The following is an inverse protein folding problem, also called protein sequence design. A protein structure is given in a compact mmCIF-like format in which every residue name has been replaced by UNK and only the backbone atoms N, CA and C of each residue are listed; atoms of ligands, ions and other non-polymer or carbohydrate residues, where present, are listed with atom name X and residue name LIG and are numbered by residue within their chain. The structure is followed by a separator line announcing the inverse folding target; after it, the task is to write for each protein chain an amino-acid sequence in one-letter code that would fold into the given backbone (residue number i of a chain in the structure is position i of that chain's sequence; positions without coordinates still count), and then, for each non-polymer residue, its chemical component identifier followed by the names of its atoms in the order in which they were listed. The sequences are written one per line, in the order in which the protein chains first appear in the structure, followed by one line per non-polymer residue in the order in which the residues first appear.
data_IF_409102928937
#
_entry.id   IF_409102928937
#
_cell.length_a   1.000
_cell.length_b   1.000
_cell.length_c   1.000
_cell.angle_alpha   90.00
_cell.angle_beta   90.00
_cell.angle_gamma   90.00
#
_symmetry.space_group_name_H-M   'P 1'
#
loop_
_entity.id
_entity.type
_entity.pdbx_description
1 polymer ?
#
# COMPACT_ATOMS: atom_id res chain seq x y z
N UNK A 1 -3.18 6.19 -25.25
CA UNK A 1 -3.66 7.35 -26.28
C UNK A 1 -5.27 7.14 -25.75
N UNK A 2 -5.91 6.03 -25.25
CA UNK A 2 -6.77 5.93 -25.45
C UNK A 2 -7.84 5.89 -24.20
N UNK A 3 -7.05 6.71 -22.87
CA UNK A 3 -7.31 6.86 -21.60
C UNK A 3 -8.36 5.65 -20.43
N UNK A 4 -8.09 4.41 -21.46
CA UNK A 4 -8.52 3.34 -20.95
C UNK A 4 -7.80 2.61 -19.72
N UNK A 5 -6.93 3.61 -19.21
CA UNK A 5 -6.28 3.24 -17.92
C UNK A 5 -6.30 4.29 -16.90
N UNK A 6 -6.96 3.96 -15.43
CA UNK A 6 -7.04 4.96 -14.32
C UNK A 6 -6.77 4.36 -13.01
N UNK A 7 -6.25 5.01 -12.15
CA UNK A 7 -6.06 4.90 -10.81
C UNK A 7 -7.39 5.38 -10.28
N UNK A 8 -7.73 4.40 -9.04
CA UNK A 8 -8.60 4.47 -8.48
C UNK A 8 -7.96 4.26 -6.44
N UNK A 9 -8.28 4.79 -5.49
CA UNK A 9 -7.73 4.59 -4.42
C UNK A 9 -8.35 4.45 -3.40
N UNK A 10 -7.64 3.41 -2.57
CA UNK A 10 -7.81 2.77 -1.35
C UNK A 10 -7.58 3.52 -0.09
N UNK A 11 -8.37 4.22 0.96
CA UNK A 11 -8.04 5.04 2.18
C UNK A 11 -7.16 3.97 3.14
N UNK A 12 -6.33 3.97 3.78
CA UNK A 12 -5.45 3.50 4.97
C UNK A 12 -5.82 4.54 6.19
N UNK A 13 -6.47 3.85 7.36
CA UNK A 13 -6.56 4.33 8.39
C UNK A 13 -5.55 3.95 9.52
N UNK A 14 -5.23 5.00 10.75
CA UNK A 14 -5.29 4.79 11.75
C UNK A 14 -6.17 3.86 12.61
N UNK A 15 -5.90 2.49 13.49
CA UNK A 15 -6.90 1.91 14.10
C UNK A 15 -7.16 2.59 14.87
N UNK A 16 -6.38 3.25 15.96
CA UNK A 16 -6.42 4.13 17.27
C UNK A 16 -6.91 5.24 17.55
N UNK A 17 -6.65 5.99 15.96
CA UNK A 17 -7.36 7.42 16.06
C UNK A 17 -8.83 7.32 14.90
N UNK A 18 -8.89 6.26 14.15
CA UNK A 18 -9.63 6.74 13.22
C UNK A 18 -9.47 7.41 11.78
N UNK A 19 -8.50 7.99 11.82
CA UNK A 19 -8.01 9.00 11.15
C UNK A 19 -7.63 8.32 9.83
N UNK A 20 -7.90 8.85 8.34
CA UNK A 20 -7.15 8.80 6.73
C UNK A 20 -5.61 8.92 7.22
N UNK A 21 -4.62 7.71 7.35
CA UNK A 21 -2.75 8.37 7.33
C UNK A 21 -2.44 8.19 5.95
N UNK A 22 -3.50 7.62 4.94
CA UNK A 22 -2.72 7.26 3.57
C UNK A 22 -3.81 6.66 2.36
N UNK A 23 -3.17 6.55 1.59
CA UNK A 23 -3.74 6.12 0.33
C UNK A 23 -3.13 5.11 -0.31
N UNK A 24 -3.67 4.07 -0.76
CA UNK A 24 -2.97 3.05 -2.07
C UNK A 24 -3.57 3.53 -3.51
N UNK A 25 -2.83 3.46 -4.32
CA UNK A 25 -3.03 3.83 -5.52
C UNK A 25 -3.38 2.47 -6.21
N UNK A 26 -4.57 2.11 -7.02
CA UNK A 26 -4.58 0.75 -7.72
C UNK A 26 -4.99 1.18 -9.05
N UNK A 27 -4.24 0.46 -10.14
CA UNK A 27 -4.73 0.75 -11.60
C UNK A 27 -5.79 -0.64 -11.38
N UNK A 28 -6.56 0.36 -12.84
CA UNK A 28 -7.45 -0.40 -13.80
C UNK A 28 -7.80 -0.16 -14.80
N UNK A 29 -8.04 -1.61 -15.82
CA UNK A 29 -7.97 -0.53 -16.97
C UNK A 29 -9.67 -1.31 -17.22
N UNK A 30 -10.35 0.10 -17.99
CA UNK A 30 -11.47 -0.30 -18.13
C UNK A 30 -11.95 0.10 -20.35
N UNK A 31 -12.23 -0.67 -20.66
CA UNK A 31 -12.05 -0.58 -22.33
C UNK A 31 -13.53 0.54 -22.79
N UNK A 32 -13.01 1.29 -23.86
CA UNK A 32 -14.43 1.96 -24.48
C UNK A 32 -15.70 1.32 -24.25
N UNK A 33 -16.18 -0.13 -24.69
CA UNK A 33 -17.05 -0.67 -24.43
C UNK A 33 -17.87 -0.94 -23.03
N UNK A 34 -16.54 -0.53 -21.67
CA UNK A 34 -17.36 -0.35 -20.36
C UNK A 34 -16.37 -2.09 -19.93
N UNK A 35 -16.01 -2.67 -20.66
CA UNK A 35 -15.87 -3.90 -20.34
C UNK A 35 -14.33 -3.39 -18.87
N UNK A 36 -14.27 -3.79 -18.35
CA UNK A 36 -13.28 -3.82 -16.98
C UNK A 36 -12.01 -5.30 -17.01
N UNK A 37 -11.07 -4.79 -17.43
CA UNK A 37 -9.91 -6.32 -17.18
C UNK A 37 -8.96 -5.92 -15.69
N UNK A 38 -9.47 -7.21 -15.04
CA UNK A 38 -8.43 -7.56 -13.65
C UNK A 38 -7.04 -7.05 -13.69
N UNK A 39 -6.88 -6.33 -12.90
CA UNK A 39 -5.24 -6.08 -12.52
C UNK A 39 -4.42 -7.29 -12.64
N UNK A 40 -4.74 -8.83 -12.37
CA UNK A 40 -4.35 -9.96 -12.06
C UNK A 40 -4.75 -10.58 -13.70
N UNK A 41 -5.08 -10.14 -14.36
CA UNK A 41 -4.68 -10.85 -16.09
C UNK A 41 -4.07 -9.99 -17.02
N UNK A 42 -4.20 -8.35 -16.81
CA UNK A 42 -3.03 -7.22 -17.45
C UNK A 42 -1.67 -7.25 -16.98
N UNK A 43 -1.23 -7.07 -15.76
CA UNK A 43 -0.37 -6.76 -15.14
C UNK A 43 0.70 -7.82 -15.35
N UNK A 44 0.61 -9.23 -15.48
CA UNK A 44 1.13 -10.12 -15.89
C UNK A 44 1.69 -9.99 -17.26
N UNK A 45 0.67 -9.67 -18.33
CA UNK A 45 1.11 -9.59 -19.51
C UNK A 45 1.57 -7.93 -19.92
N UNK A 46 1.56 -7.21 -18.62
CA UNK A 46 2.37 -5.97 -19.11
C UNK A 46 3.24 -5.72 -19.32
N UNK A 47 4.08 -6.98 -17.61
CA UNK A 47 5.26 -6.92 -17.16
C UNK A 47 5.85 -7.49 -18.57
N UNK A 48 5.51 -8.95 -19.37
CA UNK A 48 6.55 -9.78 -19.85
C UNK A 48 6.37 -8.93 -21.14
N UNK A 49 5.62 -8.43 -21.70
CA UNK A 49 5.84 -7.10 -23.09
C UNK A 49 6.90 -5.98 -22.50
N UNK A 50 6.85 -6.05 -21.45
CA UNK A 50 7.74 -4.74 -20.53
C UNK A 50 6.75 -3.04 -20.37
N UNK A 51 5.96 -2.99 -21.17
CA UNK A 51 4.98 -1.42 -21.20
C UNK A 51 4.22 -1.09 -19.95
N UNK A 52 5.12 -2.45 -18.97
CA UNK A 52 4.75 -1.92 -17.24
C UNK A 52 5.32 -0.49 -16.49
N UNK A 53 6.97 -0.47 -17.67
CA UNK A 53 7.35 0.40 -17.08
C UNK A 53 6.98 1.81 -17.36
N UNK A 54 6.58 1.98 -18.26
CA UNK A 54 5.82 3.42 -19.29
C UNK A 54 4.64 3.77 -18.37
N UNK A 55 3.72 2.31 -18.00
CA UNK A 55 2.44 2.80 -17.38
C UNK A 55 2.76 2.69 -15.82
N UNK A 56 3.64 2.27 -15.26
CA UNK A 56 3.95 2.37 -13.94
C UNK A 56 4.86 3.82 -13.39
N UNK A 57 5.46 4.41 -14.56
CA UNK A 57 6.16 5.57 -14.39
C UNK A 57 4.76 6.95 -14.31
N UNK A 58 3.89 6.85 -15.35
CA UNK A 58 2.44 7.15 -15.43
C UNK A 58 1.70 7.45 -14.12
N UNK A 59 1.40 6.01 -13.89
CA UNK A 59 0.98 5.66 -12.41
C UNK A 59 1.37 6.17 -11.33
N UNK A 60 2.83 6.24 -11.05
CA UNK A 60 3.22 7.01 -9.80
C UNK A 60 3.19 8.30 -10.00
N UNK A 61 3.55 9.04 -10.87
CA UNK A 61 2.84 10.99 -11.00
C UNK A 61 1.64 11.02 -10.69
N UNK A 62 0.86 10.55 -11.34
CA UNK A 62 -0.83 10.75 -11.68
C UNK A 62 -1.21 10.24 -9.89
N UNK A 63 -0.95 9.48 -9.29
CA UNK A 63 -1.00 9.02 -7.74
C UNK A 63 -0.33 10.59 -6.91
N UNK A 64 0.95 10.70 -7.14
CA UNK A 64 1.28 11.37 -6.37
C UNK A 64 0.62 12.87 -6.32
N UNK A 65 0.28 13.56 -8.02
CA UNK A 65 -0.53 14.72 -8.18
C UNK A 65 -1.96 14.38 -7.52
N UNK A 66 -2.16 13.32 -7.06
CA UNK A 66 -4.07 13.47 -6.83
C UNK A 66 -3.93 13.35 -5.36
N UNK A 67 -2.94 12.89 -4.43
CA UNK A 67 -2.23 13.30 -3.65
C UNK A 67 -2.05 14.89 -2.53
N UNK A 68 -1.51 14.97 -4.03
CA UNK A 68 -1.07 16.34 -3.97
C UNK A 68 -2.34 17.72 -3.57
N UNK A 69 -3.12 17.20 -4.65
CA UNK A 69 -4.44 17.57 -4.92
C UNK A 69 -5.46 17.73 -3.93
N UNK A 70 -5.49 16.22 -3.09
CA UNK A 70 -6.39 16.37 -1.87
C UNK A 70 -5.57 17.46 -0.53
N UNK A 71 -4.60 16.99 -0.96
CA UNK A 71 -4.00 17.78 0.47
C UNK A 71 -3.77 19.77 0.33
N UNK A 72 -3.83 20.31 -0.65
CA UNK A 72 -4.03 21.45 -1.19
C UNK A 72 -5.59 22.01 -0.61
N UNK A 73 -6.66 20.94 -0.83
CA UNK A 73 -7.94 20.94 -0.63
C UNK A 73 -8.50 20.84 0.67
N UNK A 74 -7.48 20.35 1.23
CA UNK A 74 -7.87 19.77 3.24
C UNK A 74 -8.50 18.72 3.06
N UNK A 75 -8.52 17.89 1.75
CA UNK A 75 -9.60 16.66 1.95
C UNK A 75 -8.86 15.51 2.67
N UNK A 76 -7.27 15.56 3.06
CA UNK A 76 -6.19 15.01 3.81
C UNK A 76 -5.75 15.97 4.63
N UNK A 77 -5.12 14.76 5.22
CA UNK A 77 -3.83 15.49 6.36
C UNK A 77 -2.58 15.75 5.48
N UNK A 78 -1.59 16.86 6.01
CA UNK A 78 -0.74 17.16 5.15
C UNK A 78 0.72 16.47 5.25
N UNK A 79 0.49 15.45 6.26
CA UNK A 79 1.55 14.76 6.31
C UNK A 79 0.65 12.89 5.50
N UNK A 80 -0.58 13.15 4.84
CA UNK A 80 -0.93 11.69 4.27
C UNK A 80 0.23 11.08 3.21
N UNK A 81 0.06 9.87 3.37
CA UNK A 81 0.94 9.31 2.18
C UNK A 81 -0.06 8.50 1.36
N UNK A 82 1.16 8.41 0.67
CA UNK A 82 0.69 7.39 -1.42
C UNK A 82 1.46 6.08 -1.15
N UNK A 83 0.60 5.28 -1.15
CA UNK A 83 1.53 4.14 -1.68
C UNK A 83 1.28 3.24 -3.01
N UNK A 84 2.44 2.97 -3.78
CA UNK A 84 2.10 2.30 -5.18
C UNK A 84 2.70 1.43 -5.54
N UNK A 85 1.96 0.61 -6.06
CA UNK A 85 2.68 -0.71 -6.07
C UNK A 85 3.38 -0.73 -7.02
N UNK A 86 4.65 -1.59 -7.36
CA UNK A 86 5.90 -1.55 -8.43
C UNK A 86 6.38 -3.19 -8.69
N UNK A 87 5.98 -3.46 -9.46
CA UNK A 87 6.53 -4.59 -10.37
C UNK A 87 8.21 -5.12 -10.42
N UNK A 88 8.66 -6.34 -10.36
CA UNK A 88 10.06 -6.71 -10.56
C UNK A 88 10.85 -5.85 -11.37
N UNK A 89 10.11 -6.33 -12.47
CA UNK A 89 10.36 -5.44 -13.62
C UNK A 89 11.08 -3.42 -13.72
N UNK A 90 9.85 -2.88 -13.20
CA UNK A 90 9.78 -1.53 -13.00
C UNK A 90 11.73 -1.55 -12.24
N UNK A 91 11.67 -1.93 -10.81
CA UNK A 91 12.23 -2.14 -9.86
C UNK A 91 13.70 -2.32 -10.71
N UNK A 92 13.79 -2.96 -11.30
CA UNK A 92 15.18 -3.53 -11.97
C UNK A 92 15.65 -2.63 -13.17
N UNK A 93 14.78 -1.81 -13.20
CA UNK A 93 15.18 -0.60 -14.68
C UNK A 93 15.91 0.44 -14.11
N UNK A 94 17.40 0.60 -14.94
CA UNK A 94 18.38 1.42 -14.44
C UNK A 94 17.64 2.79 -14.06
N UNK A 95 16.88 3.41 -14.62
CA UNK A 95 16.31 4.85 -14.69
C UNK A 95 14.86 4.74 -13.71
N UNK A 96 14.73 3.51 -12.93
CA UNK A 96 13.68 3.41 -11.97
C UNK A 96 13.68 4.90 -10.81
N UNK A 97 15.07 4.73 -10.31
CA UNK A 97 15.28 5.59 -9.39
C UNK A 97 14.80 7.54 -10.03
N UNK A 98 15.54 7.39 -10.94
CA UNK A 98 15.51 8.51 -11.57
C UNK A 98 13.65 8.70 -12.46
N UNK A 99 13.33 8.28 -12.45
CA UNK A 99 11.84 8.57 -12.57
C UNK A 99 10.96 8.58 -11.35
N UNK A 100 11.49 7.83 -10.23
CA UNK A 100 10.88 8.20 -8.92
C UNK A 100 10.88 9.82 -8.49
N UNK A 101 12.12 10.22 -8.73
CA UNK A 101 12.68 11.50 -8.28
C UNK A 101 12.00 12.45 -9.10
N UNK A 102 12.24 12.21 -10.75
CA UNK A 102 10.89 13.15 -11.62
C UNK A 102 9.59 13.18 -10.52
N UNK A 103 8.76 12.40 -10.59
CA UNK A 103 7.95 12.30 -10.32
C UNK A 103 7.40 13.13 -8.80
N UNK A 104 8.44 12.97 -7.85
CA UNK A 104 8.41 13.58 -6.78
C UNK A 104 8.61 15.01 -7.10
N UNK A 105 9.19 15.70 -7.88
CA UNK A 105 9.86 17.06 -8.04
C UNK A 105 8.48 17.51 -8.75
N UNK A 106 8.24 16.99 -10.10
CA UNK A 106 7.07 17.75 -10.93
C UNK A 106 5.61 17.52 -9.64
N UNK A 107 5.14 16.85 -9.03
CA UNK A 107 4.86 16.42 -8.03
C UNK A 107 4.03 17.55 -7.02
N UNK A 108 5.71 18.06 -6.54
CA UNK A 108 5.86 18.87 -5.59
C UNK A 108 5.83 18.26 -4.24
N UNK A 109 5.57 16.64 -4.46
CA UNK A 109 5.85 15.99 -2.83
C UNK A 109 6.85 15.56 -2.23
N UNK A 110 6.98 15.27 -0.91
CA UNK A 110 8.21 15.17 -0.05
C UNK A 110 8.35 13.63 -0.22
N UNK A 111 9.76 13.29 -0.35
CA UNK A 111 9.71 11.74 -0.79
C UNK A 111 9.20 10.82 0.38
N UNK A 112 8.91 11.14 1.75
CA UNK A 112 8.70 10.35 2.68
C UNK A 112 7.28 9.99 2.71
N UNK A 113 6.43 10.99 2.02
CA UNK A 113 5.02 10.87 2.03
C UNK A 113 5.03 9.36 0.81
N UNK A 114 5.87 9.18 -0.19
CA UNK A 114 5.68 8.11 -1.25
C UNK A 114 6.26 6.84 -0.40
N UNK A 115 5.59 5.87 -0.48
CA UNK A 115 5.57 4.50 -0.13
C UNK A 115 5.85 3.45 -1.64
N UNK A 116 6.68 2.86 -1.91
CA UNK A 116 6.91 2.14 -2.93
C UNK A 116 6.63 0.49 -2.38
N UNK A 117 5.33 -0.14 -2.36
CA UNK A 117 5.13 -1.60 -2.25
C UNK A 117 5.87 -2.12 -3.23
N UNK A 118 6.44 -3.48 -2.88
CA UNK A 118 7.06 -4.55 -3.57
C UNK A 118 6.48 -5.92 -2.81
N UNK A 119 6.22 -7.04 -4.01
CA UNK A 119 5.96 -8.29 -3.33
C UNK A 119 6.91 -8.98 -2.99
N UNK A 120 7.12 -9.95 -1.79
CA UNK A 120 8.14 -10.67 -1.62
C UNK A 120 8.94 -11.25 -2.41
N UNK A 121 8.43 -12.05 -3.30
CA UNK A 121 9.06 -12.28 -4.97
C UNK A 121 9.92 -11.33 -5.41
N UNK A 122 9.87 -10.06 -5.06
CA UNK A 122 11.10 -9.59 -5.84
C UNK A 122 12.47 -9.32 -5.14
N UNK A 123 12.61 -10.06 -3.65
CA UNK A 123 13.47 -10.11 -3.36
C UNK A 123 13.93 -10.98 -3.91
N UNK A 124 13.52 -12.30 -4.67
CA UNK A 124 14.52 -13.46 -4.55
C UNK A 124 15.44 -13.68 -6.10
N UNK A 125 14.19 -13.09 -7.03
CA UNK A 125 14.85 -12.97 -8.31
C UNK A 125 15.93 -12.35 -8.49
N UNK A 126 16.61 -11.42 -8.30
CA UNK A 126 18.07 -10.53 -8.36
C UNK A 126 18.10 -9.74 -6.90
N UNK A 127 18.47 -10.19 -5.60
CA UNK A 127 18.20 -9.95 -4.72
C UNK A 127 19.10 -8.56 -4.48
N UNK A 128 20.21 -8.92 -5.17
CA UNK A 128 21.77 -7.61 -5.15
C UNK A 128 20.88 -6.26 -5.87
N UNK A 129 20.03 -5.77 -7.20
CA UNK A 129 19.83 -5.62 -8.02
C UNK A 129 18.91 -5.25 -7.02
N UNK A 130 17.93 -5.93 -6.63
CA UNK A 130 16.81 -4.79 -5.93
C UNK A 130 17.26 -4.36 -4.86
N UNK A 131 18.16 -4.63 -3.59
CA UNK A 131 18.93 -4.34 -2.66
C UNK A 131 19.67 -3.07 -3.41
N UNK A 132 19.91 -2.82 -4.14
CA UNK A 132 20.95 -1.28 -4.89
C UNK A 132 19.51 -0.13 -4.99
N UNK A 133 18.55 -0.62 -5.67
CA UNK A 133 17.34 0.28 -6.36
C UNK A 133 16.70 0.49 -4.82
N UNK A 134 16.44 -0.20 -4.59
CA UNK A 134 16.10 0.06 -2.81
C UNK A 134 16.52 1.01 -2.04
N UNK A 135 17.75 0.91 -1.68
CA UNK A 135 19.09 1.88 -0.74
C UNK A 135 18.56 3.00 -1.60
N UNK A 136 18.80 3.28 -3.00
CA UNK A 136 18.73 4.45 -3.45
C UNK A 136 17.44 5.44 -3.35
N UNK A 137 16.52 4.29 -3.30
CA UNK A 137 15.04 5.08 -3.09
C UNK A 137 14.79 5.72 -1.87
N UNK A 138 15.50 4.70 -1.00
CA UNK A 138 15.43 4.73 0.80
C UNK A 138 16.65 6.12 0.57
N UNK A 139 17.51 5.96 0.28
CA UNK A 139 18.66 7.44 0.22
C UNK A 139 17.88 9.01 0.28
N UNK A 140 17.34 8.85 -0.90
CA UNK A 140 16.38 10.02 -1.52
C UNK A 140 15.24 10.10 -0.27
N UNK A 141 14.52 9.00 0.51
CA UNK A 141 13.57 9.85 1.43
C UNK A 141 12.32 8.69 1.23
N UNK A 142 12.17 7.97 0.13
CA UNK A 142 11.30 7.17 -0.40
C UNK A 142 11.01 6.15 0.87
N UNK A 143 9.92 5.69 1.17
CA UNK A 143 9.96 4.25 2.44
C UNK A 143 9.19 3.46 0.86
N UNK A 144 9.76 2.15 1.98
CA UNK A 144 9.50 0.81 1.56
C UNK A 144 8.48 0.01 2.56
N UNK A 145 7.66 -0.53 1.20
CA UNK A 145 6.32 -1.36 2.38
C UNK A 145 6.55 -3.01 1.18
N UNK A 146 7.06 -3.82 1.98
CA UNK A 146 6.51 -5.38 1.63
C UNK A 146 5.33 -5.83 1.48
N UNK A 147 4.73 -5.95 0.36
CA UNK A 147 2.79 -6.25 0.01
C UNK A 147 3.40 -8.07 0.42
N UNK A 148 1.74 -8.41 0.26
CA UNK A 148 1.24 -10.14 0.28
C UNK A 148 2.12 -10.85 1.48
N UNK A 149 2.74 -10.22 2.58
CA UNK A 149 3.87 -10.15 3.26
C UNK A 149 3.27 -11.49 3.84
N UNK A 150 3.83 -12.96 3.74
CA UNK A 150 3.66 -14.34 4.74
C UNK A 150 3.14 -15.37 3.28
N UNK A 151 2.98 -14.93 2.21
CA UNK A 151 1.96 -15.85 1.33
C UNK A 151 3.27 -16.46 0.60
N UNK A 152 4.84 -16.10 0.91
CA UNK A 152 5.89 -16.03 0.01
C UNK A 152 7.08 -16.82 0.74
N UNK A 153 8.18 -17.24 0.57
CA UNK A 153 9.15 -17.59 1.17
C UNK A 153 10.33 -16.33 1.82
N UNK A 154 9.72 -15.39 2.55
CA UNK A 154 10.78 -14.48 3.00
C UNK A 154 11.36 -15.02 4.39
N UNK A 155 12.50 -15.21 4.07
CA UNK A 155 13.71 -15.14 5.25
C UNK A 155 13.96 -14.13 6.22
N UNK A 156 13.81 -14.44 7.28
CA UNK A 156 13.86 -12.93 7.98
C UNK A 156 15.42 -12.45 7.59
N UNK A 157 16.39 -12.52 7.18
CA UNK A 157 17.80 -12.41 6.78
C UNK A 157 17.47 -11.37 5.89
N UNK A 158 16.50 -11.55 4.68
CA UNK A 158 15.98 -10.60 3.83
C UNK A 158 15.45 -9.29 4.27
N UNK A 159 14.70 -9.79 4.92
CA UNK A 159 13.92 -8.12 6.13
C UNK A 159 15.08 -7.31 6.64
N UNK A 160 15.74 -7.99 7.55
CA UNK A 160 17.00 -7.26 8.17
C UNK A 160 18.11 -6.18 7.06
N UNK A 161 18.04 -7.50 6.21
CA UNK A 161 19.05 -6.71 4.81
C UNK A 161 18.60 -5.28 4.08
N UNK A 162 17.40 -5.77 3.45
CA UNK A 162 16.69 -4.62 2.85
C UNK A 162 16.30 -3.13 3.17
N UNK A 163 16.07 -2.34 3.00
CA UNK A 163 15.34 -1.01 3.91
C UNK A 163 14.22 -0.65 3.57
N UNK A 164 13.17 -1.69 4.56
CA UNK A 164 12.19 -1.96 4.70
C UNK A 164 11.78 -1.33 5.61
N UNK A 165 10.27 -0.66 5.42
CA UNK A 165 10.16 0.69 6.09
C UNK A 165 8.49 -0.09 6.79
N UNK A 166 7.93 -1.09 6.43
CA UNK A 166 6.58 -1.11 6.31
C UNK A 166 6.36 -2.84 5.93
N UNK A 167 5.46 -3.51 6.58
CA UNK A 167 5.28 -5.22 6.21
C UNK A 167 3.53 -4.96 6.29
N UNK A 168 2.85 -4.98 5.15
CA UNK A 168 1.41 -5.51 4.96
C UNK A 168 1.18 -6.88 5.12
N UNK A 169 -0.02 -7.14 5.96
CA UNK A 169 -0.49 -8.47 6.08
C UNK A 169 -1.45 -8.76 5.12
N UNK A 170 -1.67 -9.85 4.18
CA UNK A 170 -1.77 -9.98 3.50
C UNK A 170 -3.48 -10.36 3.63
N UNK A 171 -4.08 -10.53 3.33
CA UNK A 171 -5.83 -10.44 3.59
C UNK A 171 -6.30 -12.04 3.62
N UNK A 172 -5.57 -13.02 3.33
CA UNK A 172 -5.55 -14.20 3.33
C UNK A 172 -5.25 -15.04 5.20
N UNK A 173 -4.63 -14.16 5.66
CA UNK A 173 -4.55 -14.04 7.33
C UNK A 173 -5.61 -13.31 7.98
N UNK A 174 -6.21 -12.52 7.28
CA UNK A 174 -6.95 -11.62 7.97
C UNK A 174 -8.67 -12.53 7.88
N UNK A 175 -8.71 -12.78 6.78
CA UNK A 175 -10.07 -13.35 6.32
C UNK A 175 -10.48 -14.29 8.22
N UNK A 176 -9.55 -15.25 8.37
CA UNK A 176 -10.02 -16.27 9.72
C UNK A 176 -9.65 -15.30 10.91
N UNK A 177 -9.23 -14.26 11.12
CA UNK A 177 -8.38 -13.83 12.23
C UNK A 177 -9.74 -13.73 13.55
N UNK A 178 -10.50 -13.23 12.71
CA UNK A 178 -11.52 -13.21 14.67
C UNK A 178 -12.53 -14.70 14.17
N UNK A 179 -12.48 -15.86 13.77
CA UNK A 179 -13.28 -16.72 14.24
C UNK A 179 -12.04 -18.14 14.56
N UNK A 180 -10.34 -18.27 13.47
CA UNK A 180 -9.69 -19.16 14.00
C UNK A 180 -8.58 -18.72 15.12
N UNK A 181 -8.52 -19.01 15.80
CA UNK A 181 -6.97 -18.97 17.15
C UNK A 181 -5.71 -19.39 16.37
N UNK A 182 -5.72 -20.07 15.17
CA UNK A 182 -4.12 -20.34 14.46
C UNK A 182 -3.70 -19.22 13.37
N UNK A 183 -4.95 -18.73 13.14
CA UNK A 183 -4.83 -17.41 11.70
C UNK A 183 -4.50 -16.20 13.30
N UNK A 184 -4.96 -16.11 14.14
CA UNK A 184 -5.06 -15.33 15.28
C UNK A 184 -3.54 -15.31 15.62
N UNK A 185 -2.61 -16.51 16.34
CA UNK A 185 -1.38 -16.56 16.57
C UNK A 185 -0.66 -16.46 15.57
N UNK A 186 -1.10 -16.55 14.29
CA UNK A 186 -0.24 -16.76 13.19
C UNK A 186 -0.06 -14.83 13.05
N UNK A 187 -1.16 -14.34 12.93
CA UNK A 187 -0.98 -12.45 12.31
C UNK A 187 -0.37 -11.76 13.96
N UNK A 188 -0.73 -12.47 15.16
CA UNK A 188 0.61 -11.87 16.31
C UNK A 188 1.91 -11.94 16.55
N UNK A 189 2.30 -13.49 15.85
CA UNK A 189 3.77 -13.20 15.48
C UNK A 189 3.95 -12.64 14.34
N UNK A 190 3.81 -12.64 12.93
CA UNK A 190 4.05 -11.02 12.49
C UNK A 190 4.15 -9.83 12.72
N UNK A 191 3.19 -9.00 13.28
CA UNK A 191 3.38 -7.91 14.22
C UNK A 191 4.31 -8.23 15.28
N UNK A 192 4.45 -9.40 15.84
CA UNK A 192 5.51 -9.10 16.96
C UNK A 192 7.17 -9.29 16.29
N UNK A 193 7.22 -9.82 15.22
CA UNK A 193 7.93 -10.13 14.59
C UNK A 193 8.85 -8.26 13.71
N UNK A 194 7.85 -7.70 13.19
CA UNK A 194 7.50 -6.29 12.65
C UNK A 194 7.67 -5.60 13.50
N UNK A 195 7.65 -5.37 14.76
CA UNK A 195 7.48 -4.77 15.60
C UNK A 195 9.56 -4.53 16.49
N UNK A 196 9.55 -6.03 16.57
CA UNK A 196 10.87 -6.55 16.78
C UNK A 196 12.16 -5.74 15.76
N UNK A 197 11.27 -5.56 14.37
CA UNK A 197 12.57 -5.37 13.40
C UNK A 197 12.16 -3.40 13.02
N UNK A 198 11.55 -2.55 13.68
CA UNK A 198 10.83 -1.22 13.45
C UNK A 198 10.31 -1.19 12.80
N UNK A 199 9.38 -2.10 12.09
CA UNK A 199 8.74 -2.35 10.90
C UNK A 199 7.19 -1.54 11.57
N UNK A 200 6.80 -0.39 10.30
CA UNK A 200 5.08 -0.51 10.75
C UNK A 200 4.68 -1.53 10.02
N UNK A 201 3.27 -1.92 10.58
CA UNK A 201 2.25 -2.90 10.05
C UNK A 201 1.07 -1.96 9.73
N UNK A 202 0.41 -2.89 8.39
CA UNK A 202 -0.44 -2.79 8.03
C UNK A 202 -1.31 -3.84 7.56
N UNK A 203 -2.64 -4.06 8.52
CA UNK A 203 -3.45 -5.41 7.47
C UNK A 203 -4.33 -4.90 6.75
N UNK A 204 -4.58 -5.58 5.58
CA UNK A 204 -5.45 -5.81 4.49
C UNK A 204 -6.64 -6.35 4.42
N UNK A 205 -7.67 -6.12 3.41
CA UNK A 205 -8.86 -6.79 3.72
C UNK A 205 -9.40 -7.00 4.75
N UNK A 206 -9.64 -6.06 5.69
CA UNK A 206 -10.07 -5.59 6.30
C UNK A 206 -12.24 -5.66 5.94
N UNK A 207 -12.53 -6.45 5.97
CA UNK A 207 -14.43 -6.73 6.05
C UNK A 207 -15.26 -6.53 7.34
N UNK A 208 -15.08 -7.19 8.14
CA UNK A 208 -15.98 -6.70 9.64
C UNK A 208 -15.22 -6.54 10.81
N UNK A 209 -16.41 -5.53 11.53
CA UNK A 209 -15.74 -4.99 13.01
C UNK A 209 -15.17 -5.77 13.68
N UNK A 210 -15.55 -7.13 13.47
CA UNK A 210 -14.54 -7.99 14.23
C UNK A 210 -13.53 -8.33 13.92
N UNK A 211 -12.75 -8.58 12.97
CA UNK A 211 -11.55 -8.55 12.23
C UNK A 211 -10.74 -7.16 12.75
N UNK A 212 -11.37 -6.12 12.92
CA UNK A 212 -10.94 -4.60 13.34
C UNK A 212 -10.09 -4.79 14.74
N UNK A 213 -11.36 -5.72 15.00
CA UNK A 213 -11.37 -5.43 16.94
C UNK A 213 -10.07 -6.56 17.15
N UNK A 214 -10.22 -7.65 16.39
CA UNK A 214 -8.83 -8.43 16.73
C UNK A 214 -7.76 -7.71 16.59
N UNK A 215 -7.49 -6.86 14.99
CA UNK A 215 -6.42 -6.52 15.09
C UNK A 215 -5.74 -5.47 15.96
N UNK A 216 -6.95 -4.41 16.53
CA UNK A 216 -6.55 -3.44 17.71
C UNK A 216 -6.61 -4.34 18.78
N UNK A 217 -6.42 -5.76 19.18
CA UNK A 217 -5.87 -6.58 20.39
C UNK A 217 -4.75 -6.86 20.21
N UNK A 218 -4.53 -6.81 18.92
CA UNK A 218 -3.32 -7.57 19.04
C UNK A 218 -1.94 -6.53 18.37
N UNK A 219 -2.39 -5.32 19.11
CA UNK A 219 -1.74 -4.22 18.62
C UNK A 219 -1.13 -3.48 16.89
N UNK A 220 -2.06 -3.63 16.49
CA UNK A 220 -2.06 -3.52 14.93
C UNK A 220 -2.62 -2.14 15.07
N UNK A 221 -1.42 -1.47 14.21
CA UNK A 221 -1.90 0.52 14.85
C UNK A 221 -2.63 0.82 13.03
N UNK A 222 -2.88 -0.08 12.12
CA UNK A 222 -3.43 0.31 10.75
C UNK A 222 -3.83 -0.96 10.13
N UNK A 223 -4.87 -0.12 9.27
CA UNK A 223 -5.48 -1.34 8.31
C UNK A 223 -6.37 -0.62 7.29
N UNK A 224 -6.33 -1.32 6.44
CA UNK A 224 -6.88 -1.16 4.69
C UNK A 224 -7.94 -2.20 4.79
N UNK A 225 -8.77 -2.17 3.97
CA UNK A 225 -10.05 -2.96 3.54
C UNK A 225 -11.62 -2.10 3.33
N UNK A 226 -11.84 -3.11 3.09
CA UNK A 226 -14.00 -3.37 2.65
C UNK A 226 -15.03 -2.39 3.51
N UNK A 227 -14.60 -2.54 4.31
CA UNK A 227 -15.21 -2.60 6.13
C UNK A 227 -14.86 -1.22 5.93
N UNK A 228 -13.73 -0.15 5.56
CA UNK A 228 -13.59 1.13 5.60
C UNK A 228 -13.96 1.90 4.45
N UNK A 229 -13.43 1.68 3.26
CA UNK A 229 -13.88 1.77 2.09
C UNK A 229 -13.31 0.96 0.81
N UNK A 230 -14.47 0.83 -0.27
CA UNK A 230 -13.91 -0.05 -1.58
C UNK A 230 -13.35 1.24 -2.08
N UNK A 231 -11.88 0.87 -3.26
CA UNK A 231 -11.37 1.55 -3.71
C UNK A 231 -11.93 2.55 -4.78
N UNK A 232 -11.88 4.04 -4.42
CA UNK A 232 -12.77 5.12 -5.36
C UNK A 232 -12.02 5.97 -5.97
N UNK A 233 -12.57 6.27 -7.00
CA UNK A 233 -12.32 7.72 -8.11
C UNK A 233 -11.40 8.88 -7.06
N UNK A 234 -10.59 9.37 -8.12
CA UNK A 234 -10.44 10.76 -7.29
C UNK A 234 -11.00 11.47 -7.09
N UNK A 235 -12.29 12.03 -7.52
CA UNK A 235 -12.98 12.85 -7.95
C UNK A 235 -14.29 12.49 -6.46
N UNK A 236 -14.13 11.18 -6.06
CA UNK A 236 -15.10 10.60 -4.69
C UNK A 236 -14.10 10.61 -3.79
N UNK A 237 -13.09 10.57 -3.85
CA UNK A 237 -12.24 10.69 -2.49
C UNK A 237 -12.61 11.79 -1.55
N UNK A 238 -13.02 13.10 -1.50
CA UNK A 238 -13.71 14.02 -0.80
C UNK A 238 -14.92 13.76 0.00
N UNK A 239 -15.68 12.77 -0.55
CA UNK A 239 -17.14 12.40 -0.17
C UNK A 239 -16.16 11.22 1.39
N UNK A 240 -15.36 10.45 0.69
CA UNK A 240 -15.33 9.27 1.15
C UNK A 240 -14.49 9.66 2.54
N UNK A 241 -13.51 10.65 2.69
CA UNK A 241 -12.64 11.05 3.30
C UNK A 241 -14.08 11.55 4.73
N UNK A 242 -14.53 12.36 4.37
CA UNK A 242 -15.81 13.20 4.90
C UNK A 242 -16.92 12.20 5.69
N UNK A 243 -16.76 10.88 4.79
CA UNK A 243 -17.58 9.65 5.36
C UNK A 243 -17.10 9.32 6.37
N UNK A 244 -16.27 8.88 6.30
CA UNK A 244 -15.32 7.93 7.36
C UNK A 244 -14.87 9.19 8.76
N UNK A 245 -14.89 10.58 8.51
CA UNK A 245 -14.97 11.33 9.70
C UNK A 245 -15.84 11.34 11.02
N UNK A 246 -17.31 10.99 9.87
CA UNK A 246 -18.63 11.32 10.31
C UNK A 246 -18.98 9.86 11.01
N UNK A 247 -18.69 8.56 10.49
CA UNK A 247 -18.61 7.35 11.27
C UNK A 247 -18.19 7.57 12.62
N UNK A 248 -17.48 8.69 13.08
CA UNK A 248 -16.94 8.90 14.69
C UNK A 248 -16.23 7.56 15.04
N UNK A 249 -14.77 8.45 15.49
CA UNK A 249 -13.91 7.29 16.16
C UNK A 249 -14.08 5.88 15.96
N UNK A 250 -14.06 4.79 15.14
CA UNK A 250 -14.07 3.35 15.39
C UNK A 250 -14.39 3.22 16.95
N UNK A 251 -15.30 2.44 17.81
CA UNK A 251 -15.44 2.35 18.76
C UNK A 251 -14.19 1.93 19.26
N UNK A 252 -13.79 2.88 20.25
CA UNK A 252 -12.07 2.82 21.09
C UNK A 252 -12.06 1.65 21.54
N UNK A 253 -11.39 0.73 21.08
CA UNK A 253 -10.46 -0.18 21.55
C UNK A 253 -10.30 0.04 22.81
N UNK A 254 -10.93 0.18 24.11
CA UNK A 254 -10.44 -0.22 25.16
C UNK A 254 -9.90 -1.20 25.18
N UNK A 255 -8.43 -0.84 26.08
CA UNK A 255 -8.06 -2.68 26.35
C UNK A 255 -8.80 -3.05 27.83
N UNK A 256 -9.72 -4.46 27.36
CA UNK A 256 -10.40 -5.09 28.25
C UNK A 256 -9.24 -5.15 29.62
N UNK A 257 -9.55 -4.44 30.69
CA UNK A 257 -9.16 -4.74 31.99
C UNK A 257 -8.95 -6.35 31.97
#
# INVERSE_FOLDING_TARGET
ERRELRLVHQPIIDIDLGDVIGFEALMRWEMEDGTSVSPAEFIPIAEETGIIVPIGSWALLEALTHLRGWINQGICRRDATMSVNVSPRQLHDPNFVAVVNEALMRSRMPADQLWIEVTEGVMITQPEQALDTLRRLSDIGVRVAIDDFGTGYSSLSFLQRFPIHRLKIDRSFINELASDANARSLVKTIIAMANSLGLDVVAEGVETVEQLHALGDLHCSKAQGYLISHPVTPETMASTVAGLDKIGKWPRLRPLK
#
